data_IF_157124840818
#
_entry.id   IF_157124840818
#
_cell.length_a   1.000
_cell.length_b   1.000
_cell.length_c   1.000
_cell.angle_alpha   90.00
_cell.angle_beta   90.00
_cell.angle_gamma   90.00
#
_symmetry.space_group_name_H-M   'P 1'
#
loop_
_entity.id
_entity.type
_entity.pdbx_description
1 polymer ?
#
# COMPACT_ATOMS: atom_id res chain seq x y z
N UNK A 1 -11.95 -24.56 8.31
CA UNK A 1 -11.22 -24.15 6.97
C UNK A 1 -11.08 -22.84 7.52
N UNK A 2 -9.18 -22.87 7.09
CA UNK A 2 -8.44 -21.86 7.96
C UNK A 2 -8.59 -20.56 7.01
N UNK A 3 -8.48 -19.44 7.29
CA UNK A 3 -8.34 -18.27 6.94
C UNK A 3 -7.58 -18.21 5.66
N UNK A 4 -6.24 -18.29 5.58
CA UNK A 4 -5.43 -18.83 4.55
C UNK A 4 -5.95 -19.20 3.62
N UNK A 5 -7.10 -20.48 3.34
CA UNK A 5 -7.46 -20.95 2.81
C UNK A 5 -8.85 -20.34 1.66
N UNK A 6 -9.49 -19.71 2.71
CA UNK A 6 -10.32 -18.25 2.12
C UNK A 6 -9.58 -17.59 1.48
N UNK A 7 -8.53 -16.54 1.77
CA UNK A 7 -7.58 -15.96 0.87
C UNK A 7 -7.21 -16.38 -0.26
N UNK A 8 -6.67 -18.02 -0.55
CA UNK A 8 -6.32 -18.42 -1.63
C UNK A 8 -7.36 -18.62 -2.59
N UNK A 9 -8.26 -18.83 -2.39
CA UNK A 9 -9.60 -19.22 -2.95
C UNK A 9 -9.71 -17.46 -3.81
N UNK A 10 -9.80 -16.50 -3.29
CA UNK A 10 -10.07 -15.01 -3.34
C UNK A 10 -8.75 -14.69 -4.14
N UNK A 11 -7.57 -15.46 -4.71
CA UNK A 11 -6.95 -14.57 -5.39
C UNK A 11 -5.70 -14.65 -4.50
N UNK A 12 -5.14 -14.53 -3.31
CA UNK A 12 -3.92 -14.41 -2.95
C UNK A 12 -2.94 -15.11 -3.07
N UNK A 13 -2.09 -15.39 -3.92
CA UNK A 13 -0.46 -16.07 -3.73
C UNK A 13 -0.19 -17.21 -2.61
N UNK A 14 0.54 -16.94 -2.44
CA UNK A 14 1.60 -18.13 -1.66
C UNK A 14 2.27 -17.10 -1.18
N UNK A 15 3.38 -16.49 -2.11
CA UNK A 15 4.23 -15.31 -1.90
C UNK A 15 3.38 -14.03 -1.31
N UNK A 16 2.10 -13.97 -1.40
CA UNK A 16 1.19 -12.83 -0.79
C UNK A 16 0.83 -13.26 0.97
N UNK A 17 0.60 -14.70 0.96
CA UNK A 17 0.59 -15.09 2.36
C UNK A 17 1.70 -15.73 3.19
N UNK A 18 3.02 -15.55 2.52
CA UNK A 18 4.17 -15.32 2.98
C UNK A 18 4.86 -13.79 3.77
N UNK A 19 4.19 -13.16 2.98
CA UNK A 19 4.45 -11.60 3.12
C UNK A 19 3.81 -11.25 4.08
N UNK A 20 2.55 -11.64 4.55
CA UNK A 20 1.68 -11.67 5.18
C UNK A 20 2.08 -12.08 6.85
N UNK A 21 2.62 -13.14 7.08
CA UNK A 21 2.67 -13.91 7.87
C UNK A 21 4.44 -13.33 8.30
N UNK A 22 4.92 -13.16 7.84
CA UNK A 22 6.50 -12.25 8.24
C UNK A 22 5.87 -10.95 8.34
N UNK A 23 4.68 -10.00 8.09
CA UNK A 23 4.68 -8.52 8.86
C UNK A 23 3.59 -9.16 9.97
N UNK A 24 3.02 -10.21 9.93
CA UNK A 24 2.56 -10.78 11.19
C UNK A 24 3.73 -10.68 12.39
N UNK A 25 4.71 -11.67 11.87
CA UNK A 25 6.17 -11.67 13.19
C UNK A 25 6.74 -11.24 13.23
N UNK A 26 6.32 -9.61 13.01
CA UNK A 26 7.01 -8.89 13.62
C UNK A 26 6.63 -8.34 14.89
N UNK A 27 7.60 -7.92 15.87
CA UNK A 27 7.54 -7.88 17.40
C UNK A 27 6.02 -6.64 17.64
N UNK A 28 6.32 -5.62 16.62
CA UNK A 28 4.90 -4.87 17.25
C UNK A 28 3.38 -5.29 16.58
N UNK A 29 3.47 -6.35 16.25
CA UNK A 29 2.41 -6.46 15.56
C UNK A 29 1.96 -8.50 16.38
N UNK A 30 2.75 -8.74 17.30
CA UNK A 30 2.04 -9.75 18.38
C UNK A 30 0.60 -8.93 18.68
N UNK A 31 0.11 -10.52 18.94
CA UNK A 31 -1.60 -11.01 18.91
C UNK A 31 -2.47 -10.08 17.71
N UNK A 32 -1.89 -9.80 16.61
CA UNK A 32 -2.77 -9.23 15.85
C UNK A 32 -3.05 -11.08 14.73
N UNK A 33 -4.03 -11.09 13.97
CA UNK A 33 -4.87 -12.03 13.21
C UNK A 33 -4.50 -11.67 12.00
N UNK A 34 -4.08 -12.56 10.80
CA UNK A 34 -4.55 -12.90 9.66
C UNK A 34 -5.63 -11.55 8.84
N UNK A 35 -6.93 -11.91 9.67
CA UNK A 35 -7.96 -11.02 9.35
C UNK A 35 -7.78 -9.32 10.08
N UNK A 36 -7.44 -9.14 10.91
CA UNK A 36 -7.32 -8.01 11.26
C UNK A 36 -6.28 -7.05 10.55
N UNK A 37 -4.93 -7.83 10.50
CA UNK A 37 -3.74 -7.27 9.56
C UNK A 37 -4.41 -7.05 7.96
N UNK A 38 -5.28 -7.91 7.70
CA UNK A 38 -5.90 -7.16 6.25
C UNK A 38 -6.92 -6.03 6.27
N UNK A 39 -8.04 -6.33 7.26
CA UNK A 39 -8.33 -4.55 7.69
C UNK A 39 -7.50 -3.46 7.76
N UNK A 40 -6.42 -3.62 8.70
CA UNK A 40 -5.35 -2.76 8.83
C UNK A 40 -4.62 -2.28 7.21
N UNK A 41 -4.61 -2.94 6.84
CA UNK A 41 -3.81 -3.40 5.36
C UNK A 41 -5.03 -2.37 4.59
N UNK A 42 -5.89 -2.80 4.48
CA UNK A 42 -7.40 -2.30 3.38
C UNK A 42 -7.80 -0.32 4.13
N UNK A 43 -7.43 -0.14 5.33
CA UNK A 43 -7.57 1.12 5.73
C UNK A 43 -6.06 1.84 4.91
N UNK A 44 -4.88 1.22 5.77
CA UNK A 44 -3.80 1.81 5.20
C UNK A 44 -3.46 2.04 3.64
N UNK A 45 -4.12 1.34 3.03
CA UNK A 45 -4.10 1.46 1.63
C UNK A 45 -4.49 3.01 1.20
N UNK A 46 -5.85 3.37 1.80
CA UNK A 46 -6.05 4.63 1.48
C UNK A 46 -4.98 5.96 1.71
N UNK A 47 -4.73 5.42 2.90
CA UNK A 47 -3.18 6.86 3.49
C UNK A 47 -2.56 6.87 2.37
N UNK A 48 -1.77 5.63 1.98
CA UNK A 48 -1.01 5.96 0.65
C UNK A 48 -1.57 6.11 -0.52
N UNK A 49 -2.84 5.78 -1.11
CA UNK A 49 -3.15 6.48 -1.97
C UNK A 49 -3.48 8.31 -1.88
N UNK A 50 -4.09 8.35 -0.65
CA UNK A 50 -3.78 9.76 -0.20
C UNK A 50 -2.47 10.50 -0.75
N UNK A 51 -1.34 10.16 0.36
CA UNK A 51 -0.38 10.81 -0.06
C UNK A 51 0.38 10.53 -1.42
N UNK A 52 -0.19 9.68 -2.44
CA UNK A 52 0.33 9.56 -3.48
C UNK A 52 -0.37 10.66 -4.74
N UNK A 53 -2.00 11.23 -4.29
CA UNK A 53 -2.27 11.75 -5.26
C UNK A 53 -2.12 13.30 -4.54
N UNK A 54 -1.87 13.33 -3.22
CA UNK A 54 -1.11 14.96 -2.90
C UNK A 54 0.45 14.91 -3.67
N UNK A 55 0.98 14.34 -3.43
CA UNK A 55 2.75 14.07 -4.09
C UNK A 55 2.26 13.98 -5.72
N UNK A 56 1.91 13.52 -6.73
CA UNK A 56 1.23 14.07 -8.02
C UNK A 56 0.33 15.06 -8.27
N UNK A 57 -0.02 15.87 -7.39
CA UNK A 57 -1.10 17.23 -7.44
C UNK A 57 0.52 18.23 -7.24
N UNK A 58 1.36 18.20 -6.44
CA UNK A 58 2.05 19.29 -5.73
C UNK A 58 3.65 18.95 -7.17
N UNK A 59 3.79 17.89 -7.61
CA UNK A 59 4.54 17.36 -8.83
C UNK A 59 3.90 18.54 -9.94
N UNK A 60 2.78 17.80 -10.19
CA UNK A 60 2.01 18.55 -11.55
C UNK A 60 2.07 20.00 -11.37
N UNK A 61 1.69 20.65 -10.08
CA UNK A 61 1.20 22.46 -10.30
C UNK A 61 2.84 22.85 -10.41
N UNK A 62 4.08 22.14 -9.78
CA UNK A 62 5.54 22.75 -9.89
C UNK A 62 5.69 22.17 -11.54
N UNK A 63 5.47 21.56 -12.29
CA UNK A 63 5.59 21.38 -13.39
C UNK A 63 5.20 22.13 -14.40
N UNK A 64 3.51 22.83 -13.77
CA UNK A 64 3.06 24.02 -14.75
C UNK A 64 3.53 25.11 -14.48
N UNK A 65 3.33 25.22 -13.34
CA UNK A 65 3.51 27.14 -13.12
C UNK A 65 5.21 27.33 -12.70
N UNK A 66 6.37 26.77 -12.94
CA UNK A 66 7.74 26.85 -12.71
C UNK A 66 8.61 26.72 -13.78
N UNK A 67 9.50 27.19 -13.83
CA UNK A 67 10.64 27.42 -15.08
C UNK A 67 11.16 26.03 -15.62
N UNK A 68 11.98 25.90 -16.44
CA UNK A 68 12.60 24.38 -16.85
C UNK A 68 13.40 24.27 -15.72
N UNK A 69 14.02 25.21 -15.15
CA UNK A 69 15.14 25.08 -14.49
C UNK A 69 15.22 24.60 -13.21
N UNK A 70 14.00 24.41 -12.48
CA UNK A 70 13.61 23.60 -11.35
C UNK A 70 13.54 22.58 -11.60
N UNK A 71 13.26 21.65 -12.69
CA UNK A 71 12.81 20.47 -13.17
C UNK A 71 13.14 19.20 -12.19
N UNK A 72 14.36 19.43 -12.22
CA UNK A 72 15.41 18.58 -11.26
C UNK A 72 14.95 18.31 -9.56
N UNK A 73 14.50 19.58 -8.80
CA UNK A 73 13.99 19.44 -7.94
C UNK A 73 12.20 18.02 -7.40
N UNK A 74 11.83 18.38 -8.96
CA UNK A 74 10.50 17.67 -8.70
C UNK A 74 10.88 16.51 -9.23
N UNK A 75 11.77 15.49 -9.51
CA UNK A 75 11.79 14.73 -10.37
C UNK A 75 12.35 13.87 -9.04
N UNK A 76 13.06 14.41 -8.07
CA UNK A 76 13.86 14.08 -6.84
C UNK A 76 12.71 14.16 -5.69
N UNK A 77 11.64 14.89 -5.94
CA UNK A 77 10.56 14.66 -4.54
C UNK A 77 9.68 13.62 -5.22
N UNK A 78 9.34 13.40 -6.48
CA UNK A 78 8.60 12.08 -6.82
C UNK A 78 9.15 10.96 -6.72
N UNK A 79 10.67 10.97 -7.07
CA UNK A 79 11.05 9.29 -6.87
C UNK A 79 11.31 9.58 -5.05
N UNK A 80 11.60 10.49 -4.44
CA UNK A 80 11.18 10.03 -3.08
C UNK A 80 10.27 9.63 -2.41
N UNK A 81 9.27 10.81 -3.38
CA UNK A 81 7.42 10.07 -3.23
C UNK A 81 7.12 8.51 -3.09
N UNK A 82 7.64 8.39 -4.23
CA UNK A 82 7.06 6.91 -4.62
C UNK A 82 8.12 6.04 -3.77
N UNK A 83 9.06 6.15 -3.67
CA UNK A 83 10.26 5.47 -2.40
C UNK A 83 9.30 4.79 -1.15
N UNK A 84 8.80 5.88 -0.66
CA UNK A 84 7.95 6.32 0.70
C UNK A 84 6.52 5.72 0.41
N UNK A 85 5.88 6.11 -0.27
CA UNK A 85 4.67 5.12 -0.88
C UNK A 85 4.61 3.66 -0.79
N UNK A 86 5.96 3.42 -1.70
CA UNK A 86 6.29 1.71 -1.85
C UNK A 86 6.57 0.99 -0.54
N UNK A 87 7.48 1.46 -0.09
CA UNK A 87 7.75 1.26 1.30
C UNK A 87 6.93 1.09 2.94
N UNK A 88 5.75 1.99 3.25
CA UNK A 88 4.94 2.00 3.58
C UNK A 88 3.70 1.58 3.15
N UNK A 89 3.63 1.40 2.09
CA UNK A 89 2.41 1.17 1.13
C UNK A 89 2.46 -0.35 0.41
N UNK A 90 2.14 -1.15 0.81
CA UNK A 90 2.02 -2.94 0.48
C UNK A 90 1.22 -2.66 -0.49
N UNK A 91 1.24 -1.80 -1.72
CA UNK A 91 0.11 -1.48 -2.82
C UNK A 91 -0.92 -2.50 -3.00
N UNK A 92 0.06 -3.67 -3.80
CA UNK A 92 -0.87 -5.31 -4.24
C UNK A 92 -1.49 -5.33 -3.02
N UNK A 93 -0.84 -5.73 -1.67
CA UNK A 93 -1.35 -6.66 -0.92
C UNK A 93 -2.71 -6.12 -0.10
N UNK A 94 -2.65 -4.75 0.08
CA UNK A 94 -3.27 -3.86 0.30
C UNK A 94 -4.86 -3.41 -0.79
N UNK A 95 -4.65 -3.32 -1.94
CA UNK A 95 -5.48 -3.70 -3.13
C UNK A 95 -6.38 -5.17 -3.00
N UNK A 96 -5.30 -6.32 -3.12
CA UNK A 96 -6.12 -7.36 -2.66
C UNK A 96 -7.32 -7.48 -1.67
N UNK A 97 -6.95 -7.30 -0.40
CA UNK A 97 -7.37 -6.66 1.33
C UNK A 97 -8.64 -6.36 0.34
N UNK A 98 -8.06 -5.18 0.09
CA UNK A 98 -9.75 -4.21 -0.03
C UNK A 98 -10.69 -5.16 -0.93
N UNK A 99 -10.00 -5.85 -2.24
CA UNK A 99 -10.92 -6.27 -2.79
C UNK A 99 -11.67 -7.98 -2.42
N UNK A 100 -11.29 -8.63 -1.22
CA UNK A 100 -11.26 -9.44 -0.55
C UNK A 100 -12.43 -8.86 0.54
N UNK A 101 -12.48 -7.96 1.05
CA UNK A 101 -13.49 -7.51 2.12
C UNK A 101 -14.60 -6.93 1.61
N UNK A 102 -14.30 -6.26 0.02
CA UNK A 102 -15.35 -5.64 -0.53
C UNK A 102 -16.45 -7.15 -1.10
N UNK A 103 -15.54 -7.91 -1.37
CA UNK A 103 -16.15 -9.45 -1.94
C UNK A 103 -17.20 -10.06 -1.04
N UNK A 104 -16.83 -9.99 0.38
CA UNK A 104 -17.53 -10.59 1.50
C UNK A 104 -18.54 -9.72 1.88
N UNK A 105 -19.12 -8.49 1.63
CA UNK A 105 -20.14 -7.87 2.09
C UNK A 105 -21.59 -8.05 1.19
#
# INVERSE_FOLDING_TARGET
>A
MTIENELREKGFSEKDLIRLKQILSKPHNRGQTLSSLIIDLSKRFWGGIICMIVLAFVAVLGIFKDSAENTSAYVIVIVFGLVVVYFITPINLAWKARKYIASKR
#
